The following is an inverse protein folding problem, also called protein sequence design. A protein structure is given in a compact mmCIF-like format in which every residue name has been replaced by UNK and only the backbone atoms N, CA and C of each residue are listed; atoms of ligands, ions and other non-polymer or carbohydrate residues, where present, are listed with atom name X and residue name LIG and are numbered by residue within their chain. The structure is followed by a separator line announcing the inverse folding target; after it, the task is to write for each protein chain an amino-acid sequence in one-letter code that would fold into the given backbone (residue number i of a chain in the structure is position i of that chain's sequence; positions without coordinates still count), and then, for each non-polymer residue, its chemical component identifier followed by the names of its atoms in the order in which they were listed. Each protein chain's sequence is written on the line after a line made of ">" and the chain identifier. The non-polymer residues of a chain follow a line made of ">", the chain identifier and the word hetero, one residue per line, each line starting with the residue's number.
data_IF_529415410616
#
_entry.id   IF_529415410616
#
_cell.length_a   1.000
_cell.length_b   1.000
_cell.length_c   1.000
_cell.angle_alpha   90.00
_cell.angle_beta   90.00
_cell.angle_gamma   90.00
#
_symmetry.space_group_name_H-M   'P 1'
#
loop_
_entity.id
_entity.type
_entity.pdbx_description
1 polymer ?
#
# COMPACT_ATOMS: atom_id res chain seq x y z
N UNK A 1 -2.19 4.14 22.14
CA UNK A 1 -1.60 5.09 21.89
C UNK A 1 -0.31 5.28 21.11
N UNK A 2 -0.57 6.25 20.05
CA UNK A 2 0.20 7.00 19.12
C UNK A 2 1.59 6.74 19.26
N UNK A 3 2.65 6.36 19.43
CA UNK A 3 4.02 6.50 19.41
C UNK A 3 4.48 7.69 18.92
N UNK A 4 4.41 9.06 19.08
CA UNK A 4 4.75 9.99 18.37
C UNK A 4 5.87 9.16 17.62
N UNK A 5 7.10 9.00 16.47
CA UNK A 5 7.90 9.36 15.78
C UNK A 5 8.62 10.33 16.39
N UNK A 6 9.76 10.55 16.79
CA UNK A 6 10.10 11.65 17.15
C UNK A 6 11.09 11.65 16.71
N UNK A 7 11.41 12.60 15.84
CA UNK A 7 13.44 12.92 15.14
C UNK A 7 13.86 12.99 14.05
N UNK A 8 13.15 12.31 13.48
CA UNK A 8 13.89 12.22 11.82
C UNK A 8 13.60 13.03 11.04
N UNK A 9 14.30 13.93 10.94
CA UNK A 9 13.88 14.85 9.94
C UNK A 9 14.49 14.67 8.09
N UNK A 10 13.54 14.65 7.70
CA UNK A 10 14.17 14.08 5.82
C UNK A 10 15.09 14.70 5.45
N UNK A 11 15.80 14.07 4.35
CA UNK A 11 16.96 14.73 3.96
C UNK A 11 16.54 15.77 2.60
N UNK A 12 17.66 16.55 2.78
CA UNK A 12 17.49 18.02 2.04
C UNK A 12 17.35 17.76 0.18
N UNK A 13 16.41 17.81 -0.25
CA UNK A 13 15.87 18.28 -1.67
C UNK A 13 15.84 19.50 -2.32
N UNK A 14 16.69 19.75 -3.01
CA UNK A 14 16.41 20.66 -3.81
C UNK A 14 14.75 21.18 -4.33
N UNK A 15 13.95 22.32 -4.32
CA UNK A 15 13.18 22.57 -4.79
C UNK A 15 12.07 21.88 -3.81
N UNK A 16 12.40 21.54 -2.66
CA UNK A 16 11.56 20.59 -1.63
C UNK A 16 11.65 21.20 -0.32
N UNK A 17 11.17 21.71 0.39
CA UNK A 17 11.05 22.19 2.02
C UNK A 17 10.10 21.10 2.75
N UNK A 18 10.95 20.26 3.68
CA UNK A 18 10.41 19.44 4.67
C UNK A 18 9.28 19.98 5.62
N UNK A 19 8.59 19.22 6.10
CA UNK A 19 7.35 19.49 6.26
C UNK A 19 7.43 18.53 7.83
N UNK A 20 7.32 17.66 8.00
CA UNK A 20 6.87 15.88 9.07
C UNK A 20 7.12 14.99 8.48
N UNK A 21 7.73 13.67 8.68
CA UNK A 21 7.29 11.93 8.66
C UNK A 21 5.61 11.99 8.27
N UNK A 22 5.55 10.92 7.51
CA UNK A 22 3.81 10.34 7.24
C UNK A 22 4.01 8.94 7.33
N UNK A 23 5.24 8.30 7.12
CA UNK A 23 5.22 6.66 7.85
C UNK A 23 6.90 6.28 8.06
N UNK A 24 6.88 5.38 8.14
CA UNK A 24 7.90 4.31 8.12
C UNK A 24 7.47 2.75 7.09
N UNK A 25 8.21 2.73 6.44
CA UNK A 25 8.35 1.26 5.42
C UNK A 25 9.37 0.17 5.86
N UNK A 26 9.56 -0.85 5.14
CA UNK A 26 10.97 -1.98 5.52
C UNK A 26 11.71 -1.26 4.87
N UNK A 27 12.15 -0.77 3.79
CA UNK A 27 12.96 0.31 3.05
C UNK A 27 13.06 1.60 3.01
N UNK A 28 12.30 1.93 3.11
CA UNK A 28 11.53 3.25 2.57
C UNK A 28 11.23 4.03 3.88
N UNK A 29 10.91 5.38 3.99
CA UNK A 29 10.57 6.50 4.96
C UNK A 29 9.59 7.30 3.93
N UNK A 30 9.15 7.72 4.26
CA UNK A 30 7.60 8.82 3.30
C UNK A 30 6.98 9.75 4.62
N UNK A 31 7.73 10.96 3.51
CA UNK A 31 7.66 12.38 4.46
C UNK A 31 7.17 13.29 3.69
N UNK A 32 6.06 14.34 4.20
CA UNK A 32 5.52 15.21 3.85
C UNK A 32 6.63 16.39 3.21
N UNK A 33 6.67 17.12 2.12
CA UNK A 33 7.24 18.07 2.01
C UNK A 33 6.34 18.91 0.96
N UNK A 34 6.92 19.99 1.38
CA UNK A 34 6.16 21.52 0.28
C UNK A 34 7.24 21.43 -0.67
N UNK A 35 6.71 21.22 -2.15
CA UNK A 35 7.02 21.63 -3.44
C UNK A 35 7.02 23.52 -3.75
N UNK A 36 8.24 23.80 -4.10
CA UNK A 36 8.32 25.28 -4.08
C UNK A 36 7.34 25.81 -5.36
N UNK A 37 7.76 24.67 -6.50
CA UNK A 37 7.27 25.47 -7.72
C UNK A 37 7.05 23.96 -8.39
N UNK A 38 5.63 23.69 -9.03
CA UNK A 38 4.44 24.45 -8.37
C UNK A 38 4.29 24.19 -7.02
N UNK A 39 3.96 25.44 -6.27
CA UNK A 39 3.99 25.95 -4.76
C UNK A 39 2.32 24.31 -4.30
N UNK A 40 3.03 23.14 -3.73
CA UNK A 40 1.92 22.50 -3.64
C UNK A 40 2.59 21.54 -2.50
N UNK A 41 1.36 20.91 -1.35
CA UNK A 41 2.06 19.95 -0.79
C UNK A 41 2.35 18.24 -1.37
N UNK A 42 3.50 17.36 -1.17
CA UNK A 42 3.97 16.31 -2.24
C UNK A 42 3.98 14.92 -1.07
N UNK A 43 3.94 14.02 -1.26
CA UNK A 43 4.19 12.71 -0.13
C UNK A 43 5.96 12.55 -1.03
N UNK A 44 7.24 12.63 0.01
CA UNK A 44 8.38 12.15 -0.86
C UNK A 44 8.80 10.58 -0.27
N UNK A 45 8.62 9.43 -1.21
CA UNK A 45 9.52 8.08 -0.13
C UNK A 45 10.82 8.23 -0.47
N UNK A 46 11.66 8.08 0.18
CA UNK A 46 13.10 8.13 -0.10
C UNK A 46 13.46 6.32 0.97
N UNK A 47 14.34 6.12 -0.33
CA UNK A 47 14.84 5.12 0.47
C UNK A 47 16.07 5.16 1.57
N UNK A 48 15.59 4.33 2.68
CA UNK A 48 16.17 4.91 4.45
C UNK A 48 17.91 4.66 4.18
N UNK A 49 18.51 3.75 3.74
CA UNK A 49 19.96 3.83 3.58
C UNK A 49 20.60 3.78 2.54
N UNK A 50 21.76 4.89 2.68
CA UNK A 50 22.84 5.09 1.40
C UNK A 50 23.54 3.65 0.85
N UNK A 51 23.58 3.74 -0.36
CA UNK A 51 23.42 2.94 -1.00
C UNK A 51 23.20 1.13 -0.91
N UNK A 52 21.86 1.40 -0.95
CA UNK A 52 21.07 0.33 -0.56
C UNK A 52 20.58 0.24 -2.38
N UNK A 53 21.29 -0.85 -2.53
CA UNK A 53 20.75 -0.96 -4.35
C UNK A 53 20.02 -2.03 -4.43
N UNK A 54 18.76 -2.55 -3.02
CA UNK A 54 18.12 -3.32 -2.91
C UNK A 54 16.90 -2.69 -3.26
N UNK A 55 16.85 -1.71 -2.01
CA UNK A 55 15.45 -0.78 -2.02
C UNK A 55 15.25 0.01 -3.08
N UNK A 56 16.56 0.83 -3.81
CA UNK A 56 16.53 1.78 -4.72
C UNK A 56 16.04 0.56 -6.09
N UNK A 57 16.25 -0.56 -6.49
CA UNK A 57 15.37 -1.10 -7.13
C UNK A 57 14.27 -1.50 -7.17
N UNK A 58 13.42 -1.59 -5.69
CA UNK A 58 12.02 -1.74 -5.73
C UNK A 58 11.38 -0.36 -5.79
N UNK A 59 12.22 0.77 -5.29
CA UNK A 59 11.62 1.99 -5.69
C UNK A 59 11.19 2.25 -7.04
N UNK A 60 12.42 1.97 -7.87
CA UNK A 60 12.05 2.29 -9.31
C UNK A 60 11.41 1.27 -9.64
N UNK A 61 11.00 -0.03 -9.37
CA UNK A 61 9.85 -0.88 -9.88
C UNK A 61 8.72 -0.28 -9.46
N UNK A 62 8.80 0.39 -8.29
CA UNK A 62 7.18 1.11 -8.10
C UNK A 62 7.37 2.14 -8.33
N UNK A 63 7.96 2.60 -9.46
CA UNK A 63 7.66 4.14 -10.27
C UNK A 63 7.39 3.65 -11.29
N UNK A 64 8.20 2.42 -11.91
CA UNK A 64 7.40 1.69 -13.52
C UNK A 64 5.68 1.17 -13.54
N UNK A 65 5.75 0.55 -12.03
CA UNK A 65 4.09 0.01 -12.00
C UNK A 65 3.16 1.38 -11.53
N UNK A 66 3.38 2.58 -11.17
CA UNK A 66 2.70 3.63 -10.75
C UNK A 66 2.85 4.37 -12.67
N UNK A 67 3.49 4.23 -13.47
CA UNK A 67 3.79 4.85 -14.83
C UNK A 67 2.92 4.38 -15.97
N UNK A 68 2.69 2.92 -15.43
CA UNK A 68 1.57 1.87 -16.14
C UNK A 68 0.33 2.63 -15.80
N UNK A 69 -0.35 3.20 -14.69
CA UNK A 69 -1.20 3.56 -14.52
C UNK A 69 -1.32 4.89 -14.21
N UNK A 70 -0.11 5.80 -15.09
CA UNK A 70 -0.24 7.23 -14.71
C UNK A 70 -2.06 7.72 -15.67
N UNK A 71 -2.82 8.46 -15.15
CA UNK A 71 -4.08 9.23 -15.43
C UNK A 71 -5.55 8.02 -14.92
N UNK A 72 -5.05 7.32 -14.51
CA UNK A 72 -5.95 6.93 -13.44
C UNK A 72 -6.57 7.34 -12.87
N UNK A 73 -8.13 7.99 -12.12
CA UNK A 73 -8.22 9.15 -11.19
C UNK A 73 -8.37 8.17 -9.78
N UNK A 74 -8.25 7.07 -9.88
CA UNK A 74 -8.37 5.85 -8.52
C UNK A 74 -6.74 5.62 -8.07
N UNK A 75 -6.26 6.01 -8.65
CA UNK A 75 -4.30 5.99 -8.31
C UNK A 75 -3.52 7.30 -8.19
N UNK A 76 -2.69 6.56 -6.98
CA UNK A 76 -1.82 8.06 -6.48
C UNK A 76 -1.38 8.14 -7.62
N UNK A 77 -1.01 9.84 -8.00
CA UNK A 77 -0.31 10.61 -9.02
C UNK A 77 1.21 10.32 -8.89
N UNK A 78 1.82 9.35 -9.66
CA UNK A 78 3.69 10.35 -9.72
C UNK A 78 4.14 10.87 -10.07
N UNK A 79 4.65 12.01 -9.32
CA UNK A 79 5.32 13.59 -9.74
C UNK A 79 6.45 13.06 -10.47
N UNK A 80 7.23 12.58 -9.88
CA UNK A 80 8.71 12.43 -10.24
C UNK A 80 9.88 11.48 -9.12
N UNK A 81 11.07 11.48 -9.67
CA UNK A 81 11.70 10.57 -9.22
C UNK A 81 13.01 11.00 -9.06
N UNK A 82 13.97 10.81 -8.34
CA UNK A 82 15.17 11.61 -7.96
C UNK A 82 16.07 11.01 -6.99
N UNK A 83 16.71 11.60 -6.81
CA UNK A 83 18.44 10.90 -6.05
C UNK A 83 18.69 12.43 -5.02
N UNK A 84 18.87 12.08 -3.82
CA UNK A 84 19.16 12.94 -2.65
C UNK A 84 20.85 13.66 -2.95
N UNK A 85 21.02 14.42 -2.13
CA UNK A 85 22.29 14.70 -2.32
C UNK A 85 23.52 13.88 -1.93
N UNK A 86 22.91 13.02 -0.82
CA UNK A 86 23.91 11.57 0.15
C UNK A 86 23.64 10.09 -0.99
N UNK A 87 23.38 10.39 -2.05
CA UNK A 87 22.92 9.46 -2.65
C UNK A 87 21.54 8.31 -2.87
N UNK A 88 20.16 8.72 -1.96
CA UNK A 88 19.56 8.30 -1.66
C UNK A 88 18.13 8.20 -2.63
N UNK A 89 17.73 7.08 -3.33
CA UNK A 89 16.51 7.64 -4.36
C UNK A 89 15.40 7.87 -3.83
N UNK A 90 14.82 8.46 -4.16
CA UNK A 90 12.95 8.88 -3.68
C UNK A 90 12.54 8.92 -5.33
N UNK A 91 11.04 8.53 -4.98
CA UNK A 91 9.56 9.04 -5.02
C UNK A 91 9.30 10.10 -4.76
N UNK A 92 8.44 11.05 -5.90
CA UNK A 92 8.07 12.30 -5.39
C UNK A 92 6.10 12.15 -5.73
N UNK A 93 5.50 11.69 -5.00
CA UNK A 93 3.92 11.21 -5.20
C UNK A 93 3.01 12.41 -4.66
N UNK A 94 2.01 12.49 -5.15
CA UNK A 94 0.80 12.83 -4.81
C UNK A 94 0.39 13.33 -2.57
N UNK A 95 0.26 13.87 -2.14
CA UNK A 95 -0.23 13.69 -0.97
C UNK A 95 -1.42 13.68 -0.32
N UNK A 96 -2.10 12.66 -0.14
CA UNK A 96 -3.44 12.17 0.52
C UNK A 96 -3.14 12.19 1.86
N UNK A 97 -4.42 13.26 2.25
CA UNK A 97 -4.45 13.97 3.78
C UNK A 97 -4.99 12.79 4.74
N UNK A 98 -5.72 12.02 3.95
CA UNK A 98 -6.45 10.60 4.76
C UNK A 98 -5.28 9.42 4.31
N UNK A 99 -4.06 8.76 5.22
CA UNK A 99 -3.33 7.69 4.21
C UNK A 99 -3.90 6.42 4.77
N UNK A 100 -4.44 6.58 6.14
CA UNK A 100 -4.98 4.92 6.66
C UNK A 100 -6.27 4.80 7.10
N UNK A 101 -6.76 4.49 6.00
CA UNK A 101 -8.20 4.03 6.15
C UNK A 101 -8.51 2.80 6.96
N UNK A 102 -7.86 1.70 6.85
CA UNK A 102 -7.59 0.82 8.04
C UNK A 102 -7.86 1.45 9.76
N UNK A 103 -7.07 2.38 10.09
CA UNK A 103 -7.35 2.70 11.38
C UNK A 103 -8.74 3.22 11.63
N UNK A 104 -8.96 4.12 10.38
CA UNK A 104 -10.71 4.98 10.42
C UNK A 104 -11.75 3.82 10.76
N UNK A 105 -11.46 2.70 9.51
CA UNK A 105 -12.64 1.53 9.63
C UNK A 105 -12.50 0.41 10.81
N UNK A 106 -11.63 0.48 11.50
CA UNK A 106 -11.38 0.07 12.86
C UNK A 106 -12.12 0.82 13.85
N UNK A 107 -12.21 2.19 13.97
CA UNK A 107 -12.91 2.82 14.67
C UNK A 107 -14.16 3.05 14.55
N UNK A 108 -14.85 3.16 13.17
CA UNK A 108 -16.18 3.27 12.72
C UNK A 108 -16.07 2.54 11.25
N UNK A 109 -16.66 1.56 10.95
CA UNK A 109 -17.30 0.81 10.20
C UNK A 109 -17.61 1.83 8.92
N UNK A 110 -17.42 1.34 7.03
CA UNK A 110 -17.73 1.89 6.36
C UNK A 110 -19.20 1.45 6.34
N UNK A 111 -20.62 2.18 5.58
CA UNK A 111 -21.79 2.02 5.10
C UNK A 111 -21.44 0.84 4.16
N UNK A 112 -22.11 -0.02 4.03
CA UNK A 112 -22.11 -0.88 2.58
C UNK A 112 -21.96 -0.10 1.38
N UNK A 113 -22.61 1.19 0.85
CA UNK A 113 -22.53 2.46 0.01
C UNK A 113 -21.41 2.84 0.18
N UNK A 114 -20.61 3.18 0.64
CA UNK A 114 -19.21 4.18 0.43
C UNK A 114 -18.32 2.85 0.49
N UNK A 115 -18.45 1.54 1.16
CA UNK A 115 -17.73 0.59 0.80
C UNK A 115 -17.35 -0.40 -0.84
N UNK A 116 -18.94 -0.15 -0.89
CA UNK A 116 -19.03 -0.61 -2.70
C UNK A 116 -18.22 0.66 -3.72
N UNK A 117 -18.68 1.91 -3.15
CA UNK A 117 -18.61 3.10 -3.98
C UNK A 117 -16.48 3.05 -4.42
N UNK A 118 -16.24 3.23 -2.91
CA UNK A 118 -14.33 2.78 -2.90
C UNK A 118 -14.46 2.00 -3.72
N UNK A 119 -14.45 0.29 -3.55
CA UNK A 119 -14.03 -0.73 -4.22
C UNK A 119 -14.05 -0.95 -5.73
N UNK A 120 -15.32 0.13 -6.21
CA UNK A 120 -15.90 -0.10 -8.01
C UNK A 120 -15.08 0.38 -8.28
N UNK A 121 -14.15 1.69 -7.54
CA UNK A 121 -13.23 3.05 -8.27
C UNK A 121 -11.25 1.31 -7.96
N UNK A 122 -11.38 1.06 -6.70
CA UNK A 122 -10.24 0.33 -7.02
C UNK A 122 -10.13 -0.85 -7.22
N UNK A 123 -11.49 -1.67 -7.98
CA UNK A 123 -11.46 -2.97 -8.88
C UNK A 123 -10.84 -2.29 -10.39
N UNK A 124 -11.59 -1.12 -10.42
CA UNK A 124 -10.85 -0.79 -12.31
C UNK A 124 -9.28 -0.45 -12.13
N UNK A 125 -9.20 0.20 -11.01
CA UNK A 125 -6.97 0.26 -11.06
C UNK A 125 -6.67 -1.30 -11.01
N UNK A 126 -7.18 -1.91 -10.33
CA UNK A 126 -6.42 -3.32 -10.40
C UNK A 126 -6.73 -4.25 -11.58
N UNK A 127 -8.03 -4.10 -12.40
CA UNK A 127 -8.12 -4.86 -13.61
C UNK A 127 -7.43 -3.93 -14.85
N UNK A 128 -7.47 -2.56 -14.67
CA UNK A 128 -6.31 -2.13 -15.61
C UNK A 128 -4.52 -2.55 -15.28
N UNK A 129 -4.42 -2.54 -13.83
CA UNK A 129 -2.92 -3.58 -13.89
C UNK A 129 -2.82 -4.59 -14.47
N UNK A 130 -3.98 -5.29 -14.35
CA UNK A 130 -3.97 -7.04 -14.21
C UNK A 130 -4.06 -7.22 -16.27
N UNK A 131 -4.33 -6.18 -16.92
CA UNK A 131 -4.49 -5.86 -18.23
C UNK A 131 -3.39 -5.66 -19.15
N UNK A 132 -2.21 -5.13 -18.07
CA UNK A 132 -0.87 -5.01 -18.08
C UNK A 132 -0.39 -6.06 -17.76
N UNK A 133 -0.37 -6.78 -17.33
CA UNK A 133 0.16 -8.11 -17.18
C UNK A 133 0.97 -8.06 -15.73
N UNK A 134 0.34 -7.41 -14.72
CA UNK A 134 0.89 -6.92 -13.54
C UNK A 134 0.04 -7.77 -12.50
N UNK A 135 0.00 -8.00 -10.97
CA UNK A 135 -0.81 -8.23 -10.18
C UNK A 135 -0.07 -7.63 -8.68
N UNK A 136 -1.05 -6.78 -8.16
CA UNK A 136 -0.31 -5.74 -7.11
C UNK A 136 0.36 -6.35 -5.72
N UNK A 137 -0.80 -7.71 -5.13
CA UNK A 137 -0.31 -8.51 -4.21
C UNK A 137 -0.17 -7.91 -3.32
N UNK A 138 -0.73 -6.26 -2.80
CA UNK A 138 -0.81 -5.96 -1.38
C UNK A 138 -2.16 -4.74 -1.21
N UNK A 139 -2.86 -5.44 -1.71
CA UNK A 139 -4.31 -4.93 -1.52
C UNK A 139 -4.71 -5.01 -0.16
N UNK A 140 -4.74 -3.95 0.47
CA UNK A 140 -5.24 -3.77 1.70
C UNK A 140 -5.95 -2.25 2.28
N UNK A 141 -6.48 -1.91 3.30
CA UNK A 141 -7.25 -0.52 4.20
C UNK A 141 -6.08 0.43 4.10
N UNK A 142 -5.39 -0.38 4.21
CA UNK A 142 -3.49 0.83 4.48
C UNK A 142 -3.35 1.57 2.91
N UNK A 143 -3.41 0.70 2.12
CA UNK A 143 -2.61 1.27 0.71
C UNK A 143 -4.13 1.75 0.17
N UNK A 144 -5.21 1.83 0.46
CA UNK A 144 -5.94 2.90 -0.19
C UNK A 144 -6.36 4.36 0.64
N UNK A 145 -6.09 5.34 0.08
CA UNK A 145 -6.14 6.23 0.69
C UNK A 145 -7.10 7.39 0.09
N UNK A 146 -7.57 8.66 0.75
CA UNK A 146 -8.35 9.38 0.05
C UNK A 146 -7.48 10.67 -0.52
N UNK A 147 -7.85 11.34 -1.51
CA UNK A 147 -6.78 12.20 -2.03
C UNK A 147 -7.58 13.62 -1.08
N UNK A 148 -7.43 14.62 -1.46
CA UNK A 148 -7.34 15.85 -0.83
C UNK A 148 -8.83 16.39 -1.64
N UNK A 149 -9.87 15.68 -2.57
CA UNK A 149 -10.96 15.96 -2.51
C UNK A 149 -12.16 14.78 -2.17
N UNK A 150 -11.14 14.02 -1.13
CA UNK A 150 -11.93 12.71 -0.33
C UNK A 150 -12.08 11.24 -1.25
N UNK A 151 -11.69 11.28 -2.78
CA UNK A 151 -11.60 9.95 -3.57
C UNK A 151 -10.58 9.18 -3.03
N UNK A 152 -11.32 8.20 -3.20
CA UNK A 152 -10.18 6.71 -2.96
C UNK A 152 -9.02 6.75 -4.12
N UNK A 153 -8.08 6.54 -3.78
CA UNK A 153 -6.62 5.93 -4.48
C UNK A 153 -6.27 4.73 -4.06
N UNK A 154 -5.57 4.20 -4.84
CA UNK A 154 -4.40 3.11 -4.48
C UNK A 154 -2.99 3.38 -5.01
N UNK A 155 -2.01 2.91 -3.47
CA UNK A 155 -1.28 3.35 -3.53
C UNK A 155 -0.32 2.40 -3.26
N UNK A 156 0.97 1.91 -3.07
CA UNK A 156 2.09 1.28 -2.55
C UNK A 156 1.91 -0.09 -3.41
N UNK A 157 2.97 0.27 -4.83
CA UNK A 157 2.96 -1.14 -5.77
C UNK A 157 4.79 -1.55 -5.89
N UNK A 158 5.25 -1.17 -4.55
CA UNK A 158 6.21 -1.56 -4.05
C UNK A 158 6.67 -2.78 -4.24
N UNK A 159 5.44 -4.13 -4.04
CA UNK A 159 5.44 -5.50 -4.35
C UNK A 159 5.05 -5.85 -5.32
N UNK A 160 4.63 -5.24 -6.61
CA UNK A 160 3.68 -5.57 -7.65
C UNK A 160 4.70 -6.39 -8.44
N UNK A 161 4.29 -7.28 -9.06
CA UNK A 161 4.68 -8.32 -10.16
C UNK A 161 4.30 -8.17 -11.29
N UNK A 162 4.66 -9.01 -12.21
CA UNK A 162 4.25 -9.79 -13.42
C UNK A 162 3.95 -11.08 -13.52
N UNK A 163 2.50 -11.06 -14.35
CA UNK A 163 2.07 -12.44 -14.24
C UNK A 163 2.69 -13.70 -14.34
N UNK A 164 2.77 -14.73 -13.80
CA UNK A 164 3.47 -15.97 -13.96
C UNK A 164 4.97 -15.36 -13.26
N UNK A 165 5.05 -14.93 -12.65
CA UNK A 165 6.64 -14.50 -12.49
C UNK A 165 6.69 -15.14 -11.06
N UNK A 166 7.79 -15.80 -10.52
CA UNK A 166 7.83 -16.90 -9.30
C UNK A 166 8.63 -15.12 -8.67
N UNK A 167 8.42 -15.07 -7.68
CA UNK A 167 9.05 -14.37 -6.40
C UNK A 167 9.50 -15.10 -5.54
N UNK A 168 11.03 -15.20 -5.65
CA UNK A 168 11.48 -16.15 -4.54
C UNK A 168 12.44 -15.24 -3.28
N UNK A 169 12.10 -15.83 -1.99
CA UNK A 169 12.98 -14.73 -1.36
C UNK A 169 12.54 -13.57 -0.71
N UNK A 170 11.59 -12.85 -1.18
CA UNK A 170 10.98 -11.35 -0.98
C UNK A 170 9.81 -11.39 0.20
N UNK A 171 9.37 -12.01 0.74
CA UNK A 171 8.20 -12.40 1.68
C UNK A 171 8.04 -10.80 3.12
N UNK A 172 8.57 -9.92 2.68
CA UNK A 172 9.09 -9.09 3.78
C UNK A 172 7.85 -8.05 4.00
N UNK A 173 7.36 -8.27 2.89
CA UNK A 173 6.59 -7.02 2.37
C UNK A 173 4.87 -7.34 2.23
N UNK A 174 4.48 -8.76 2.50
CA UNK A 174 2.86 -8.76 2.24
C UNK A 174 2.36 -8.83 3.96
N UNK A 175 0.97 -8.31 3.75
CA UNK A 175 0.15 -8.01 4.39
C UNK A 175 -0.74 -9.61 4.90
N UNK A 176 -0.76 -10.81 6.22
CA UNK A 176 -1.29 -12.12 6.06
C UNK A 176 -2.39 -11.88 6.44
N UNK A 177 -3.27 -10.62 6.99
CA UNK A 177 -4.77 -10.47 7.14
C UNK A 177 -5.26 -10.48 5.93
N UNK A 178 -4.72 -9.78 4.41
CA UNK A 178 -5.01 -9.55 2.93
C UNK A 178 -4.96 -10.82 2.22
N UNK A 179 -3.77 -11.46 2.32
CA UNK A 179 -2.70 -12.32 1.04
C UNK A 179 -3.77 -13.60 1.35
N UNK A 180 -4.05 -14.16 0.40
CA UNK A 180 -4.15 -15.59 -0.02
C UNK A 180 -3.23 -16.20 0.81
N UNK A 181 -3.91 -18.13 0.61
CA UNK A 181 -3.00 -19.17 0.83
C UNK A 181 -1.98 -19.19 -0.26
N UNK A 182 -2.21 -19.34 -1.10
CA UNK A 182 -1.26 -19.51 -2.43
C UNK A 182 -0.22 -18.17 -2.05
N UNK A 183 -0.11 -17.23 -1.85
CA UNK A 183 0.69 -15.99 -1.64
C UNK A 183 1.50 -16.53 -0.61
N UNK A 184 1.11 -16.83 0.25
CA UNK A 184 2.02 -17.10 1.65
C UNK A 184 3.08 -18.39 1.74
N UNK A 185 3.05 -19.21 0.14
CA UNK A 185 3.98 -20.11 -0.25
C UNK A 185 4.69 -19.60 -1.45
N UNK A 186 6.22 -19.55 -0.70
CA UNK A 186 7.66 -18.85 -1.73
C UNK A 186 7.51 -19.24 -2.70
N UNK A 187 6.82 -20.47 -3.42
CA UNK A 187 6.98 -20.63 -4.55
C UNK A 187 5.68 -20.55 -5.69
N UNK A 188 4.69 -19.79 -5.52
CA UNK A 188 3.57 -19.69 -6.11
C UNK A 188 3.46 -18.18 -7.08
N UNK A 189 3.47 -18.79 -8.50
CA UNK A 189 3.76 -17.46 -9.54
C UNK A 189 2.57 -16.07 -9.06
N UNK A 190 3.21 -14.87 -9.31
CA UNK A 190 2.24 -14.45 -9.16
C UNK A 190 0.73 -14.13 -10.02
N UNK A 191 -0.65 -14.08 -9.83
CA UNK A 191 -1.70 -14.56 -10.76
C UNK A 191 -2.77 -13.50 -10.00
N UNK A 192 -3.83 -13.49 -10.94
CA UNK A 192 -4.73 -12.03 -10.23
C UNK A 192 -5.67 -12.70 -9.59
N UNK A 193 -5.80 -13.66 -9.59
CA UNK A 193 -6.65 -14.10 -8.03
C UNK A 193 -6.27 -14.12 -6.90
N UNK A 194 -4.87 -13.26 -6.57
CA UNK A 194 -4.45 -12.60 -5.77
C UNK A 194 -4.95 -11.67 -5.10
N UNK A 195 -4.99 -10.86 -6.15
CA UNK A 195 -5.80 -9.55 -5.80
C UNK A 195 -7.37 -9.93 -6.01
N UNK A 196 -7.82 -10.61 -6.02
CA UNK A 196 -9.22 -10.94 -6.06
C UNK A 196 -9.31 -11.41 -4.78
N UNK A 197 -8.63 -12.07 -3.80
CA UNK A 197 -8.95 -12.49 -2.74
C UNK A 197 -8.25 -11.23 -1.64
N UNK A 198 -7.16 -10.71 -1.69
CA UNK A 198 -7.27 -9.16 -1.33
C UNK A 198 -8.29 -7.96 -1.50
N UNK A 199 -8.75 -7.93 -2.86
CA UNK A 199 -9.84 -7.22 -2.58
C UNK A 199 -11.40 -7.46 -1.53
N UNK A 200 -11.58 -8.86 -1.75
CA UNK A 200 -12.54 -9.23 -1.23
C UNK A 200 -12.17 -9.30 0.47
N UNK A 201 -11.17 -9.72 0.91
CA UNK A 201 -10.41 -9.05 2.03
C UNK A 201 -10.92 -8.00 2.86
N UNK A 202 -10.56 -7.01 1.38
CA UNK A 202 -10.57 -5.01 1.94
C UNK A 202 -12.11 -4.95 1.89
N UNK A 203 -12.53 -5.40 0.89
CA UNK A 203 -14.02 -4.90 1.25
C UNK A 203 -14.64 -5.17 3.02
N UNK A 204 -14.75 -6.48 2.63
CA UNK A 204 -14.78 -7.09 4.59
C UNK A 204 -14.35 -6.37 5.41
N UNK A 205 -13.03 -5.83 5.15
CA UNK A 205 -12.55 -5.29 6.18
C UNK A 205 -13.32 -3.65 6.48
N UNK A 206 -13.85 -3.56 5.27
CA UNK A 206 -14.74 -1.83 5.77
C UNK A 206 -15.48 -2.10 5.81
N UNK A 207 -16.59 -2.89 5.54
CA UNK A 207 -17.68 -2.82 6.29
C UNK A 207 -17.81 -3.85 7.93
N UNK A 208 -16.92 -4.23 8.40
CA UNK A 208 -16.84 -5.15 9.54
C UNK A 208 -15.40 -4.27 10.47
N UNK A 209 -14.80 -3.37 9.96
CA UNK A 209 -13.69 -2.84 10.73
C UNK A 209 -12.40 -3.97 10.67
N UNK A 210 -12.32 -5.38 10.44
CA UNK A 210 -11.62 -6.38 10.92
C UNK A 210 -11.37 -7.42 9.60
N UNK A 211 -10.09 -7.44 9.78
CA UNK A 211 -9.54 -9.03 8.41
C UNK A 211 -10.59 -9.70 8.66
N UNK A 212 -11.39 -10.47 7.62
CA UNK A 212 -11.95 -11.62 7.93
C UNK A 212 -10.92 -13.09 8.35
N UNK A 213 -9.93 -13.32 9.13
CA UNK A 213 -9.46 -13.96 9.21
C UNK A 213 -8.72 -13.14 10.75
N UNK A 214 -9.15 -12.28 10.89
CA UNK A 214 -8.66 -11.44 12.43
C UNK A 214 -9.42 -12.41 13.46
N UNK A 215 -9.02 -12.72 14.98
CA UNK A 215 -9.82 -13.10 15.98
C UNK A 215 -9.88 -11.73 17.05
N UNK A 216 -11.19 -11.38 16.98
CA UNK A 216 -11.28 -10.43 17.73
C UNK A 216 -10.81 -10.38 19.33
N UNK A 217 -10.57 -12.23 20.00
CA UNK A 217 -10.49 -12.12 20.88
C UNK A 217 -9.22 -13.08 21.52
N UNK A 218 -8.68 -13.72 19.85
CA UNK A 218 -7.61 -15.13 20.16
C UNK A 218 -6.19 -14.57 19.76
N UNK A 219 -5.41 -15.25 19.24
CA UNK A 219 -3.81 -15.09 18.58
C UNK A 219 -3.83 -14.41 17.18
N UNK A 220 -3.58 -12.95 17.04
CA UNK A 220 -3.38 -12.41 15.91
C UNK A 220 -1.79 -11.99 15.27
N UNK A 221 -1.18 -13.47 15.81
CA UNK A 221 0.14 -13.61 15.14
C UNK A 221 0.11 -13.56 13.69
N UNK A 222 0.98 -13.45 13.17
CA UNK A 222 1.25 -13.75 11.46
C UNK A 222 0.92 -15.43 11.69
N UNK A 223 1.92 -15.90 12.55
CA UNK A 223 1.85 -18.18 12.06
C UNK A 223 0.00 -18.15 12.52
N UNK A 224 -0.50 -17.52 13.19
CA UNK A 224 -1.87 -17.68 13.75
C UNK A 224 -2.85 -17.70 12.66
N UNK A 225 -2.25 -15.98 12.46
CA UNK A 225 -3.54 -15.97 10.62
C UNK A 225 -3.16 -16.59 9.68
N UNK A 226 -1.73 -16.89 9.17
CA UNK A 226 -1.78 -17.79 8.53
C UNK A 226 -2.14 -18.98 8.41
N UNK A 227 -2.62 -19.91 9.00
CA UNK A 227 -2.93 -20.87 9.61
C UNK A 227 -4.54 -20.97 9.15
N UNK A 228 -4.98 -19.89 10.02
CA UNK A 228 -6.36 -19.45 9.78
C UNK A 228 -6.79 -19.27 8.13
N UNK A 229 -6.29 -18.61 7.38
CA UNK A 229 -6.27 -18.55 6.09
C UNK A 229 -5.74 -19.49 5.38
N UNK A 230 -5.15 -20.12 5.41
CA UNK A 230 -4.50 -21.96 5.01
C UNK A 230 -5.85 -22.73 4.84
N UNK A 231 -6.79 -22.87 6.67
CA UNK A 231 -7.76 -23.72 6.13
C UNK A 231 -8.96 -23.28 6.63
N UNK A 232 -9.33 -21.98 5.47
CA UNK A 232 -10.55 -21.08 5.27
C UNK A 232 -11.27 -21.01 6.23
N UNK A 233 -10.72 -20.96 7.27
CA UNK A 233 -11.87 -20.31 8.60
C UNK A 233 -11.38 -19.07 8.80
N UNK A 234 -13.00 -18.66 8.06
CA UNK A 234 -13.10 -17.43 7.89
C UNK A 234 -13.93 -17.11 9.06
N UNK A 235 -14.03 -15.51 9.88
CA UNK A 235 -15.23 -15.84 10.49
C UNK A 235 -16.42 -15.13 9.90
N UNK A 236 -17.65 -15.52 10.56
CA UNK A 236 -18.64 -14.95 9.71
C UNK A 236 -19.30 -13.96 10.13
N UNK A 237 -19.98 -13.21 9.68
CA UNK A 237 -20.42 -11.66 9.74
C UNK A 237 -21.48 -11.64 10.82
N UNK A 238 -20.99 -11.55 11.61
CA UNK A 238 -22.51 -11.75 13.31
C UNK A 238 -22.96 -10.88 13.03
N UNK A 239 -24.46 -11.15 13.55
CA UNK A 239 -26.22 -10.78 13.19
C UNK A 239 -25.91 -9.88 13.90
#
# INVERSE_FOLDING_TARGET
>A
MSSAVAGTCGPQIPGFRWVRPLGQGGFADVFLYRQELPSREVAIKVVRTQGDERGTKELHREADAMTLLAGHPAVVELHGVGTTADGRAYLVMEYCPVADLLTQVRARPMSLETALDTMIKVCGVVEMFHRQGYVHRDIKPSNIMLDAYGKPVLADFGVASKIGKLEVGAFDGFSVLWAPPEQQDMNSPAVPTQDVWALASTMWTFITGRSPFEDPIGDNSAASIANRVQRGRMRGLGR
#
